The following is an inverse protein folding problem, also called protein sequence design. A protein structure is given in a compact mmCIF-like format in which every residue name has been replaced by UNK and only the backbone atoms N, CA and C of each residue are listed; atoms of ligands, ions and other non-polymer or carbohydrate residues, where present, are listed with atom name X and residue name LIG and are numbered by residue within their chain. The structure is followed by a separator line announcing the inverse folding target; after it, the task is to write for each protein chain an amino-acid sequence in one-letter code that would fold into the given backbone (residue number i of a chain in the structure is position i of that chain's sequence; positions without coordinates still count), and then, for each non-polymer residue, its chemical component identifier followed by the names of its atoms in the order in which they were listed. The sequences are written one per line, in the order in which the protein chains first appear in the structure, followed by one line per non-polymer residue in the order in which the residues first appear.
data_IF_946407535935
#
_entry.id   IF_946407535935
#
_cell.length_a   1.000
_cell.length_b   1.000
_cell.length_c   1.000
_cell.angle_alpha   90.00
_cell.angle_beta   90.00
_cell.angle_gamma   90.00
#
_symmetry.space_group_name_H-M   'P 1'
#
loop_
_entity.id
_entity.type
_entity.pdbx_description
1 polymer ?
#
# COMPACT_ATOMS: atom_id res chain seq x y z
N UNK A 1 -10.47 -34.07 -5.90
CA UNK A 1 -9.77 -33.27 -6.95
C UNK A 1 -10.05 -31.29 -6.35
N UNK A 2 -8.85 -30.87 -5.54
CA UNK A 2 -8.67 -29.44 -5.75
C UNK A 2 -7.56 -29.39 -5.60
N UNK A 3 -6.88 -28.66 -6.49
CA UNK A 3 -5.30 -28.96 -6.70
C UNK A 3 -4.33 -27.57 -5.54
N UNK A 4 -3.40 -28.13 -5.15
CA UNK A 4 -2.57 -27.40 -4.55
C UNK A 4 -2.30 -26.08 -4.90
N UNK A 5 -2.42 -25.12 -4.61
CA UNK A 5 -2.11 -23.85 -4.88
C UNK A 5 -1.02 -23.60 -4.28
N UNK A 6 0.21 -25.19 -4.10
CA UNK A 6 1.73 -24.54 -3.93
C UNK A 6 2.29 -23.19 -4.88
N UNK A 7 1.95 -22.16 -4.65
CA UNK A 7 2.72 -21.27 -5.18
C UNK A 7 4.19 -21.36 -5.18
N UNK A 8 4.70 -21.60 -7.10
CA UNK A 8 6.16 -22.55 -6.73
C UNK A 8 6.76 -20.80 -6.24
N UNK A 9 7.46 -20.67 -5.25
CA UNK A 9 8.38 -19.66 -4.70
C UNK A 9 9.37 -19.45 -6.30
N UNK A 10 9.26 -18.29 -6.70
CA UNK A 10 10.35 -18.52 -7.87
C UNK A 10 11.84 -18.83 -7.41
N UNK A 11 11.76 -19.96 -8.66
CA UNK A 11 13.58 -20.59 -8.10
C UNK A 11 14.11 -19.72 -7.66
N UNK A 12 15.18 -19.86 -6.65
CA UNK A 12 16.32 -19.26 -6.29
C UNK A 12 17.18 -18.51 -7.28
N UNK A 13 16.96 -17.40 -7.25
CA UNK A 13 17.88 -16.38 -8.31
C UNK A 13 19.39 -16.77 -8.09
N UNK A 14 19.87 -17.66 -9.25
CA UNK A 14 21.57 -17.69 -9.35
C UNK A 14 22.14 -16.68 -9.53
N UNK A 15 23.25 -16.79 -9.45
CA UNK A 15 24.35 -15.73 -10.12
C UNK A 15 24.19 -15.33 -11.34
N UNK A 16 24.15 -16.26 -12.18
CA UNK A 16 23.87 -15.89 -13.68
C UNK A 16 22.72 -15.10 -13.90
N UNK A 17 21.71 -14.47 -12.89
CA UNK A 17 20.65 -13.78 -13.08
C UNK A 17 21.10 -12.63 -13.16
N UNK A 18 22.11 -11.94 -12.33
CA UNK A 18 22.60 -10.83 -12.08
C UNK A 18 23.76 -10.02 -12.61
N UNK A 19 23.54 -8.68 -13.06
CA UNK A 19 24.16 -7.98 -13.76
C UNK A 19 25.71 -7.80 -13.32
N UNK A 20 26.41 -8.37 -11.95
CA UNK A 20 27.56 -8.17 -11.38
C UNK A 20 27.72 -8.84 -10.51
N UNK A 21 29.05 -9.50 -9.75
CA UNK A 21 28.92 -10.54 -8.78
C UNK A 21 28.97 -9.61 -7.66
N UNK A 22 29.03 -8.28 -7.18
CA UNK A 22 28.45 -7.19 -6.39
C UNK A 22 26.73 -7.36 -6.14
N UNK A 23 25.82 -6.94 -7.16
CA UNK A 23 24.65 -7.22 -7.48
C UNK A 23 24.32 -8.42 -6.73
N UNK A 24 24.75 -9.77 -7.15
CA UNK A 24 24.46 -11.23 -6.43
C UNK A 24 24.98 -11.40 -5.22
N UNK A 25 26.03 -10.74 -4.70
CA UNK A 25 25.98 -10.67 -3.03
C UNK A 25 25.53 -9.95 -2.32
N UNK A 26 24.88 -8.57 -2.88
CA UNK A 26 23.94 -7.91 -2.25
C UNK A 26 22.63 -8.38 -2.07
N UNK A 27 21.90 -8.94 -2.99
CA UNK A 27 21.29 -10.41 -2.95
C UNK A 27 21.16 -11.49 -2.10
N UNK A 28 21.92 -12.02 -1.95
CA UNK A 28 21.99 -13.17 -1.03
C UNK A 28 22.30 -12.51 0.43
N UNK A 29 22.95 -11.32 0.58
CA UNK A 29 23.31 -10.69 1.58
C UNK A 29 21.87 -10.26 1.89
N UNK A 30 20.79 -9.91 1.40
CA UNK A 30 19.46 -9.56 1.59
C UNK A 30 18.50 -10.72 1.88
N UNK A 31 18.61 -11.68 1.13
CA UNK A 31 17.73 -13.06 1.17
C UNK A 31 17.89 -13.82 2.53
N UNK A 32 19.55 -13.83 3.29
CA UNK A 32 19.95 -14.58 4.45
C UNK A 32 19.40 -13.45 5.79
N UNK A 33 18.76 -12.23 5.37
CA UNK A 33 18.01 -11.28 6.25
C UNK A 33 18.92 -11.06 7.91
N UNK A 34 20.53 -11.75 7.11
CA UNK A 34 21.50 -11.08 8.12
C UNK A 34 21.97 -9.33 8.45
N UNK A 35 20.75 -8.41 8.71
CA UNK A 35 20.98 -7.19 8.92
C UNK A 35 20.79 -7.27 10.45
N UNK A 36 21.82 -6.44 10.64
CA UNK A 36 21.60 -5.23 11.99
C UNK A 36 20.59 -4.17 12.22
N UNK A 37 19.32 -4.74 12.04
CA UNK A 37 17.94 -3.57 11.36
C UNK A 37 18.05 -2.85 13.07
N UNK A 38 18.78 -1.50 13.36
CA UNK A 38 18.41 -0.93 14.51
C UNK A 38 16.88 -1.15 15.01
N UNK A 39 16.72 -1.55 16.61
CA UNK A 39 15.61 -1.36 17.09
C UNK A 39 14.63 -0.10 17.06
N UNK A 40 13.91 -0.53 16.19
CA UNK A 40 12.48 0.91 16.21
C UNK A 40 12.35 1.69 17.37
N UNK A 41 12.42 2.78 17.66
CA UNK A 41 12.29 3.46 18.60
C UNK A 41 11.09 3.26 19.32
N UNK A 42 10.75 2.84 20.14
CA UNK A 42 9.60 1.82 21.17
C UNK A 42 8.48 3.11 20.86
N UNK A 43 8.50 4.47 20.91
CA UNK A 43 7.65 5.51 20.32
C UNK A 43 7.14 5.34 18.97
N UNK A 44 8.21 5.25 18.02
CA UNK A 44 7.95 4.95 16.53
C UNK A 44 7.20 3.83 16.16
N UNK A 45 7.50 2.93 17.16
CA UNK A 45 6.45 1.78 16.73
C UNK A 45 5.33 1.66 17.22
N UNK A 46 4.96 2.16 18.48
CA UNK A 46 3.39 2.82 19.17
C UNK A 46 2.96 3.39 18.06
N UNK A 47 3.08 4.81 17.62
CA UNK A 47 2.43 5.37 16.63
C UNK A 47 2.39 4.83 15.13
N UNK A 48 3.40 4.08 14.74
CA UNK A 48 2.93 3.16 13.28
C UNK A 48 1.45 1.99 13.84
N UNK A 49 1.49 1.51 14.94
CA UNK A 49 0.74 0.10 15.62
C UNK A 49 0.06 0.60 15.51
N UNK A 50 -0.77 2.10 16.37
CA UNK A 50 -1.81 2.89 16.44
C UNK A 50 -2.23 3.69 14.99
N UNK A 51 -2.07 3.88 14.27
CA UNK A 51 -2.09 3.55 12.67
C UNK A 51 -2.71 2.58 12.04
N UNK A 52 -1.86 1.80 12.39
CA UNK A 52 -2.52 0.31 11.49
C UNK A 52 -3.63 0.21 11.84
N UNK A 53 -3.60 0.22 13.64
CA UNK A 53 -5.01 -0.09 14.21
C UNK A 53 -6.04 0.66 13.61
N UNK A 54 -6.04 1.60 13.60
CA UNK A 54 -7.02 2.93 13.06
C UNK A 54 -7.42 2.70 11.65
N UNK A 55 -6.51 2.06 10.44
CA UNK A 55 -6.79 2.06 9.41
C UNK A 55 -7.55 0.36 9.35
N UNK A 56 -7.66 -0.24 9.92
CA UNK A 56 -8.10 -1.58 9.89
C UNK A 56 -9.53 -1.78 10.82
N UNK A 57 -9.83 -0.54 11.76
CA UNK A 57 -10.79 -0.77 12.98
C UNK A 57 -11.98 0.22 11.91
N UNK A 58 -11.86 0.85 11.32
CA UNK A 58 -12.39 1.85 10.67
C UNK A 58 -13.50 0.49 9.91
N UNK A 59 -14.86 0.60 10.43
CA UNK A 59 -15.86 -0.52 9.68
C UNK A 59 -16.13 0.66 8.43
N UNK A 60 -15.80 0.24 6.92
CA UNK A 60 -16.11 0.66 5.82
C UNK A 60 -17.53 0.42 5.52
N UNK A 61 -18.55 1.63 5.81
CA UNK A 61 -20.32 1.53 5.09
C UNK A 61 -19.91 1.53 3.77
N UNK A 62 -20.96 1.17 3.13
CA UNK A 62 -21.48 1.46 1.41
C UNK A 62 -22.59 2.12 1.39
N UNK A 63 -22.23 3.25 1.02
CA UNK A 63 -23.62 4.52 0.78
C UNK A 63 -23.82 4.82 -0.48
N UNK A 64 -25.10 5.17 -1.36
CA UNK A 64 -25.46 5.39 -2.82
C UNK A 64 -25.53 6.44 -2.61
N UNK A 65 -24.50 7.56 -3.28
CA UNK A 65 -25.05 9.32 -3.51
C UNK A 65 -25.31 9.51 -5.17
N UNK A 66 -26.34 10.22 -5.13
CA UNK A 66 -26.84 10.30 -6.39
C UNK A 66 -25.94 11.99 -6.64
N UNK A 67 -25.62 11.85 -7.83
CA UNK A 67 -24.55 12.71 -8.72
C UNK A 67 -24.65 13.33 -10.26
N UNK A 68 -24.96 14.58 -10.43
CA UNK A 68 -24.89 14.66 -11.76
C UNK A 68 -23.83 14.12 -12.71
N UNK A 69 -23.88 13.55 -13.75
CA UNK A 69 -23.21 13.26 -14.59
C UNK A 69 -22.16 13.96 -14.77
N UNK A 70 -22.18 15.66 -15.21
CA UNK A 70 -21.50 16.57 -15.20
C UNK A 70 -20.04 16.95 -14.40
N UNK A 71 -20.70 16.79 -12.93
CA UNK A 71 -19.88 16.55 -11.64
C UNK A 71 -19.15 15.49 -11.75
N UNK A 72 -19.61 14.08 -11.57
CA UNK A 72 -18.59 13.32 -12.28
C UNK A 72 -17.24 13.26 -12.76
N UNK A 73 -17.49 13.88 -14.25
CA UNK A 73 -16.92 14.19 -15.05
C UNK A 73 -15.71 15.12 -14.42
N UNK A 74 -15.98 16.08 -13.86
CA UNK A 74 -15.62 17.32 -13.52
C UNK A 74 -14.56 16.74 -12.21
N UNK A 75 -14.26 15.78 -11.12
CA UNK A 75 -14.48 15.38 -10.14
C UNK A 75 -13.11 14.33 -11.14
N UNK A 76 -13.62 13.48 -12.45
CA UNK A 76 -12.56 12.97 -12.66
C UNK A 76 -11.23 13.02 -13.33
N UNK A 77 -11.22 14.35 -13.97
CA UNK A 77 -10.61 15.29 -14.22
C UNK A 77 -9.60 16.00 -13.41
N UNK A 78 -10.29 16.24 -12.38
CA UNK A 78 -9.22 16.70 -11.21
C UNK A 78 -9.29 15.87 -10.63
N UNK A 79 -9.15 14.75 -10.34
CA UNK A 79 -8.38 13.40 -9.64
C UNK A 79 -7.33 13.20 -10.58
N UNK A 80 -7.11 13.37 -11.94
CA UNK A 80 -5.99 13.16 -12.82
C UNK A 80 -5.28 13.87 -12.91
N UNK A 81 -6.08 15.09 -12.75
CA UNK A 81 -4.51 16.22 -12.25
C UNK A 81 -3.85 15.73 -11.33
N UNK A 82 -4.30 15.08 -9.87
CA UNK A 82 -3.29 15.03 -8.86
C UNK A 82 -3.21 13.97 -9.04
N UNK A 83 -3.14 12.86 -9.88
CA UNK A 83 -2.85 11.43 -9.91
C UNK A 83 -3.17 10.19 -9.16
N UNK A 84 -5.01 10.95 -9.03
CA UNK A 84 -5.31 9.69 -7.80
C UNK A 84 -6.56 9.29 -8.84
N UNK A 85 -7.03 8.46 -7.79
CA UNK A 85 -8.89 8.18 -8.30
C UNK A 85 -9.58 8.66 -7.75
N UNK A 86 -10.60 8.76 -9.02
CA UNK A 86 -11.68 9.83 -8.29
C UNK A 86 -12.87 9.72 -7.15
N UNK A 87 -12.79 8.26 -6.93
CA UNK A 87 -13.02 7.90 -5.55
C UNK A 87 -12.48 8.31 -4.49
N UNK A 88 -11.44 8.25 -4.68
CA UNK A 88 -10.10 8.73 -3.16
C UNK A 88 -10.16 10.17 -3.06
N UNK A 89 -10.57 10.83 -4.26
CA UNK A 89 -10.49 12.22 -3.77
C UNK A 89 -11.78 12.23 -3.32
N UNK A 90 -13.37 11.71 -4.15
CA UNK A 90 -14.57 11.99 -2.84
C UNK A 90 -14.09 11.59 -1.70
N UNK A 91 -13.69 10.26 -0.99
CA UNK A 91 -13.96 10.02 0.20
C UNK A 91 -12.76 10.76 0.88
N UNK A 92 -11.62 11.59 0.21
CA UNK A 92 -10.83 12.75 0.96
C UNK A 92 -11.38 13.68 1.91
N UNK A 93 -12.38 13.94 0.36
CA UNK A 93 -13.19 15.72 0.59
C UNK A 93 -13.98 15.28 1.44
N UNK A 94 -15.07 14.02 1.93
CA UNK A 94 -16.15 14.05 2.79
C UNK A 94 -15.54 13.55 3.98
N UNK A 95 -13.87 12.79 4.01
CA UNK A 95 -13.56 12.72 5.64
C UNK A 95 -12.87 14.27 5.96
N UNK A 96 -11.75 14.79 5.22
CA UNK A 96 -11.74 16.38 5.55
C UNK A 96 -13.39 17.07 6.37
N UNK A 97 -14.16 17.53 5.46
CA UNK A 97 -15.42 17.51 5.85
C UNK A 97 -16.51 17.04 7.39
N UNK A 98 -15.80 16.09 7.41
CA UNK A 98 -15.93 15.49 8.60
C UNK A 98 -15.55 15.21 10.07
N UNK A 99 -14.45 15.54 9.61
CA UNK A 99 -12.84 15.77 10.93
C UNK A 99 -12.87 16.86 11.38
N UNK A 100 -12.80 18.12 10.20
CA UNK A 100 -12.65 20.06 10.63
C UNK A 100 -13.89 20.59 11.44
N UNK A 101 -14.86 19.70 11.68
CA UNK A 101 -16.31 20.09 12.78
C UNK A 101 -16.00 19.14 13.79
#
# INVERSE_FOLDING_TARGET
MNGDLKGKLPPRLTRADFASDEEYEEYVFLEEGDYDVPPLDPARKAQLEAAARNTLSGQRKRISIMMRNSDIEKLKAKAEKLGMPYQTLINSVLHQYAEEG
#
